data_IF_650058537564
#
_entry.id   IF_650058537564
#
_cell.length_a   1.000
_cell.length_b   1.000
_cell.length_c   1.000
_cell.angle_alpha   90.00
_cell.angle_beta   90.00
_cell.angle_gamma   90.00
#
_symmetry.space_group_name_H-M   'P 1'
#
loop_
_entity.id
_entity.type
_entity.pdbx_description
1 polymer ?
#
# COMPACT_ATOMS: atom_id res chain seq x y z
N UNK A 1 -21.98 -5.23 -30.74
CA UNK A 1 -20.97 -5.14 -30.40
C UNK A 1 -20.90 -6.12 -28.85
N UNK A 2 -20.79 -7.28 -28.67
CA UNK A 2 -20.91 -7.78 -27.75
C UNK A 2 -20.11 -8.97 -27.16
N UNK A 3 -18.98 -9.28 -27.92
CA UNK A 3 -17.72 -9.81 -27.76
C UNK A 3 -16.62 -9.80 -27.32
N UNK A 4 -16.41 -8.41 -26.97
CA UNK A 4 -15.58 -7.49 -26.55
C UNK A 4 -15.65 -7.86 -25.15
N UNK A 5 -16.84 -7.95 -24.06
CA UNK A 5 -16.80 -8.30 -22.52
C UNK A 5 -16.81 -9.61 -22.57
N UNK A 6 -16.69 -10.82 -23.66
CA UNK A 6 -16.85 -12.34 -23.15
C UNK A 6 -15.24 -12.45 -22.68
N UNK A 7 -14.62 -11.67 -23.83
CA UNK A 7 -12.91 -11.56 -24.09
C UNK A 7 -12.67 -11.74 -22.51
N UNK A 8 -12.74 -10.31 -21.82
CA UNK A 8 -12.20 -9.33 -20.84
C UNK A 8 -12.50 -10.63 -20.12
N UNK A 9 -13.67 -10.72 -19.97
CA UNK A 9 -14.25 -11.53 -18.56
C UNK A 9 -13.44 -13.21 -18.53
N UNK A 10 -12.70 -13.86 -19.86
CA UNK A 10 -12.21 -15.28 -19.77
C UNK A 10 -10.88 -14.62 -19.24
N UNK A 11 -10.26 -13.68 -19.92
CA UNK A 11 -9.17 -13.12 -19.24
C UNK A 11 -8.94 -12.57 -17.49
N UNK A 12 -10.16 -12.15 -16.95
CA UNK A 12 -10.34 -12.13 -15.68
C UNK A 12 -10.18 -13.12 -14.76
N UNK A 13 -11.06 -14.25 -15.24
CA UNK A 13 -10.84 -15.89 -14.38
C UNK A 13 -9.85 -15.99 -15.03
N UNK A 14 -9.03 -16.17 -15.84
CA UNK A 14 -7.87 -16.88 -15.96
C UNK A 14 -6.81 -16.00 -15.10
N UNK A 15 -6.90 -14.89 -15.35
CA UNK A 15 -6.11 -14.36 -13.56
C UNK A 15 -6.48 -14.44 -12.80
N UNK A 16 -7.79 -14.79 -12.15
CA UNK A 16 -8.00 -15.10 -10.80
C UNK A 16 -7.30 -16.29 -10.36
N UNK A 17 -7.68 -17.84 -11.44
CA UNK A 17 -6.96 -18.92 -11.38
C UNK A 17 -5.64 -18.84 -11.55
N UNK A 18 -4.72 -17.65 -11.39
CA UNK A 18 -3.18 -17.69 -11.21
C UNK A 18 -3.26 -17.54 -9.27
N UNK A 19 -3.66 -15.83 -9.41
CA UNK A 19 -3.76 -15.38 -8.38
C UNK A 19 -4.10 -16.14 -7.13
N UNK A 20 -5.35 -17.10 -7.43
CA UNK A 20 -5.91 -17.69 -5.92
C UNK A 20 -4.82 -18.84 -5.52
N UNK A 21 -3.95 -19.03 -6.53
CA UNK A 21 -2.99 -20.27 -5.87
C UNK A 21 -2.31 -20.37 -4.79
N UNK A 22 -2.44 -21.32 -3.97
CA UNK A 22 -1.68 -21.47 -2.21
C UNK A 22 -0.41 -21.31 -2.47
N UNK A 23 0.21 -21.79 -3.94
CA UNK A 23 1.88 -21.96 -3.81
C UNK A 23 2.19 -20.83 -4.77
N UNK A 24 2.63 -19.46 -3.93
CA UNK A 24 3.32 -18.66 -4.94
C UNK A 24 4.57 -19.10 -5.81
N UNK A 25 4.50 -18.85 -6.91
CA UNK A 25 5.97 -19.08 -7.55
C UNK A 25 6.65 -18.04 -7.89
N UNK A 26 8.29 -18.34 -8.00
CA UNK A 26 9.11 -17.52 -8.20
C UNK A 26 9.09 -15.97 -8.87
N UNK A 27 9.63 -15.03 -8.41
CA UNK A 27 9.48 -14.02 -9.35
C UNK A 27 9.24 -13.97 -10.97
N UNK A 28 10.74 -14.48 -11.24
CA UNK A 28 10.67 -14.73 -12.51
C UNK A 28 9.46 -15.34 -13.43
N UNK A 29 9.02 -16.54 -12.59
CA UNK A 29 7.80 -17.45 -13.32
C UNK A 29 6.87 -16.44 -13.25
N UNK A 30 6.47 -15.32 -12.33
CA UNK A 30 5.28 -14.11 -12.15
C UNK A 30 5.33 -13.67 -13.45
N UNK A 31 6.66 -12.90 -13.34
CA UNK A 31 7.01 -12.07 -14.82
C UNK A 31 6.71 -12.81 -15.86
N UNK A 32 7.14 -13.57 -16.27
CA UNK A 32 6.39 -14.65 -17.58
C UNK A 32 5.26 -15.09 -17.85
N UNK A 33 4.22 -15.30 -16.94
CA UNK A 33 3.12 -15.24 -16.68
C UNK A 33 2.26 -14.21 -17.18
N UNK A 34 2.65 -13.18 -16.53
CA UNK A 34 2.13 -11.65 -16.83
C UNK A 34 2.45 -11.55 -18.40
N UNK A 35 3.75 -12.03 -18.85
CA UNK A 35 4.08 -11.26 -20.35
C UNK A 35 3.09 -12.22 -21.25
N UNK A 36 3.22 -13.75 -20.85
CA UNK A 36 2.16 -14.88 -21.93
C UNK A 36 0.63 -14.08 -21.71
N UNK A 37 0.19 -14.07 -20.77
CA UNK A 37 -1.36 -13.34 -20.20
C UNK A 37 -1.52 -11.90 -20.81
N UNK A 38 -0.56 -11.04 -21.27
CA UNK A 38 -0.72 -10.00 -21.55
C UNK A 38 -0.66 -10.36 -23.23
N UNK A 39 0.03 -10.56 -23.71
CA UNK A 39 0.33 -11.28 -25.23
C UNK A 39 -0.38 -11.74 -25.75
N UNK A 40 -1.26 -12.82 -24.63
CA UNK A 40 -1.97 -13.72 -25.51
C UNK A 40 -3.75 -12.77 -25.66
N UNK A 41 -3.77 -11.91 -24.82
CA UNK A 41 -5.09 -10.60 -24.93
C UNK A 41 -4.44 -10.12 -25.90
N UNK A 42 -3.49 -9.38 -26.22
CA UNK A 42 -3.49 -8.15 -27.46
C UNK A 42 -2.95 -9.24 -28.64
N UNK A 43 -2.94 -10.58 -28.93
CA UNK A 43 -3.23 -11.41 -29.95
C UNK A 43 -4.21 -11.52 -30.70
N UNK A 44 -5.37 -11.74 -29.58
CA UNK A 44 -6.68 -11.63 -29.60
C UNK A 44 -7.81 -10.43 -29.65
N UNK A 45 -6.95 -9.32 -29.17
CA UNK A 45 -8.01 -8.14 -29.01
C UNK A 45 -7.44 -6.97 -30.20
N UNK A 46 -5.77 -6.67 -30.63
CA UNK A 46 -5.18 -6.04 -30.76
C UNK A 46 -5.19 -4.76 -29.28
N UNK A 47 -5.25 -5.01 -28.62
CA UNK A 47 -5.16 -4.29 -27.27
C UNK A 47 -4.11 -4.75 -26.10
N UNK A 48 -4.03 -3.60 -25.21
CA UNK A 48 -3.67 -3.93 -24.24
C UNK A 48 -4.32 -4.19 -23.07
N UNK A 49 -4.35 -5.13 -22.25
CA UNK A 49 -4.68 -5.75 -21.41
C UNK A 49 -5.23 -4.06 -20.16
N UNK A 50 -6.73 -4.20 -19.86
CA UNK A 50 -7.18 -3.19 -19.23
C UNK A 50 -6.29 -3.10 -18.62
N UNK A 51 -6.54 -2.02 -17.64
CA UNK A 51 -5.85 -1.74 -16.66
C UNK A 51 -5.48 -1.63 -15.16
N UNK A 52 -6.87 -2.06 -14.94
CA UNK A 52 -7.78 -3.04 -13.43
C UNK A 52 -6.99 -4.12 -13.61
N UNK A 53 -6.91 -4.83 -14.27
CA UNK A 53 -6.43 -6.38 -14.60
C UNK A 53 -4.76 -6.38 -14.59
N UNK A 54 -4.10 -4.83 -15.08
CA UNK A 54 -2.96 -5.22 -14.83
C UNK A 54 -2.22 -4.62 -13.35
N UNK A 55 -3.17 -3.57 -12.68
CA UNK A 55 -3.34 -3.83 -11.25
C UNK A 55 -3.67 -5.07 -10.54
N UNK A 56 -4.35 -5.61 -10.58
CA UNK A 56 -4.25 -7.34 -10.32
C UNK A 56 -2.82 -7.84 -10.37
N UNK A 57 -2.34 -8.31 -11.80
CA UNK A 57 -1.29 -8.78 -11.68
C UNK A 57 -0.04 -8.41 -11.14
N UNK A 58 -0.27 -6.81 -10.89
CA UNK A 58 1.16 -5.95 -10.48
C UNK A 58 0.89 -6.43 -9.29
N UNK A 59 -0.22 -6.47 -7.88
CA UNK A 59 -0.43 -6.80 -7.05
C UNK A 59 0.22 -8.20 -6.60
N UNK A 60 -0.16 -9.17 -7.07
CA UNK A 60 0.14 -10.77 -7.43
C UNK A 60 1.56 -10.71 -7.35
N UNK A 61 2.50 -10.04 -8.20
CA UNK A 61 3.77 -9.97 -8.45
C UNK A 61 4.46 -8.99 -6.54
N UNK A 62 3.39 -8.41 -6.73
CA UNK A 62 4.07 -7.87 -5.04
C UNK A 62 3.57 -8.45 -3.91
N UNK A 63 3.11 -9.54 -3.96
CA UNK A 63 2.02 -10.21 -2.80
C UNK A 63 3.12 -10.63 -1.93
N UNK A 64 4.30 -11.15 -1.93
CA UNK A 64 5.34 -11.33 -0.67
C UNK A 64 5.66 -9.98 0.17
N UNK A 65 5.86 -9.09 -0.86
CA UNK A 65 6.09 -7.66 -0.40
C UNK A 65 4.96 -6.64 0.50
N UNK A 66 4.08 -7.12 -0.24
CA UNK A 66 2.60 -6.17 0.13
C UNK A 66 2.17 -7.28 1.50
N UNK A 67 2.65 -8.70 1.63
CA UNK A 67 2.24 -9.34 2.84
C UNK A 67 3.37 -8.95 4.01
N UNK A 68 4.35 -8.64 4.00
CA UNK A 68 5.21 -8.01 4.24
C UNK A 68 4.63 -7.07 5.89
N UNK A 69 4.97 -7.69 7.39
CA UNK A 69 4.37 -6.57 8.01
C UNK A 69 5.39 -6.13 9.05
N UNK A 70 6.82 -6.56 8.42
CA UNK A 70 8.02 -5.85 9.52
C UNK A 70 7.98 -4.76 9.42
N UNK A 71 7.91 -4.08 10.64
CA UNK A 71 8.03 -2.33 10.96
C UNK A 71 8.76 -1.64 10.60
N UNK A 72 10.13 -2.27 10.43
CA UNK A 72 11.46 -1.56 10.23
C UNK A 72 11.76 -1.77 9.04
N UNK A 73 10.80 -1.86 8.36
CA UNK A 73 11.01 -1.86 6.20
C UNK A 73 11.49 -0.52 5.94
N UNK A 74 11.16 0.52 6.30
CA UNK A 74 11.81 1.88 6.24
C UNK A 74 13.08 2.56 6.64
N UNK A 75 13.84 1.25 7.46
CA UNK A 75 14.87 1.42 8.55
C UNK A 75 15.86 0.65 7.25
N UNK A 76 15.26 -0.46 7.05
CA UNK A 76 16.38 -1.81 6.60
C UNK A 76 16.67 -1.68 5.01
N UNK A 77 15.31 -1.19 3.85
CA UNK A 77 15.32 -1.23 2.36
C UNK A 77 15.68 0.20 2.28
N UNK A 78 16.32 0.77 1.17
CA UNK A 78 16.65 1.64 0.54
C UNK A 78 15.35 2.32 -0.34
N UNK A 79 14.34 0.88 -0.74
CA UNK A 79 13.03 1.14 -1.49
C UNK A 79 11.87 0.31 -1.09
N UNK A 80 11.53 0.78 0.70
CA UNK A 80 10.49 -0.09 1.24
C UNK A 80 9.30 0.59 0.63
N UNK A 81 8.69 -0.73 0.13
CA UNK A 81 6.91 -0.49 0.05
C UNK A 81 6.07 -1.03 1.29
N UNK A 82 5.40 -0.24 1.52
CA UNK A 82 4.35 -0.12 2.93
C UNK A 82 3.10 -0.61 1.84
N UNK A 83 2.57 -1.43 3.03
CA UNK A 83 1.22 -1.97 2.19
C UNK A 83 -0.15 -1.21 2.67
N UNK A 84 -0.91 -0.75 2.48
CA UNK A 84 -1.73 -0.07 2.94
C UNK A 84 -2.52 0.30 4.62
N UNK A 85 -2.24 -0.64 5.39
CA UNK A 85 -2.81 -1.35 6.59
C UNK A 85 -1.48 0.15 7.19
N UNK A 86 -0.26 -0.20 6.71
CA UNK A 86 0.91 0.10 6.98
C UNK A 86 0.74 1.65 6.83
N UNK A 87 0.67 2.22 6.20
CA UNK A 87 0.51 3.42 5.10
C UNK A 87 -1.00 4.01 6.22
N UNK A 88 -1.90 3.60 6.30
CA UNK A 88 -2.86 4.25 7.27
C UNK A 88 -2.79 4.37 8.68
N UNK A 89 -2.05 3.32 9.20
CA UNK A 89 -1.14 3.64 10.66
C UNK A 89 -0.49 4.65 10.44
N UNK A 90 0.64 4.90 9.85
CA UNK A 90 1.37 6.39 9.47
C UNK A 90 0.41 7.56 9.59
N UNK A 91 -0.66 7.52 8.74
CA UNK A 91 -1.25 8.85 8.28
C UNK A 91 -2.06 9.16 9.69
N UNK A 92 -2.38 7.98 10.01
CA UNK A 92 -2.94 8.13 11.44
C UNK A 92 -2.58 9.08 12.45
N UNK A 93 -1.33 8.36 12.81
CA UNK A 93 -0.35 8.88 13.74
C UNK A 93 0.39 10.25 13.57
N UNK A 94 0.81 10.75 12.51
CA UNK A 94 1.05 12.12 11.64
C UNK A 94 -0.13 12.84 12.15
N UNK A 95 -1.09 12.39 11.89
CA UNK A 95 -2.76 13.67 11.93
C UNK A 95 -2.59 13.70 13.28
N UNK A 96 -2.53 12.67 14.32
CA UNK A 96 -2.83 12.80 16.12
C UNK A 96 -1.72 13.51 16.34
N UNK A 97 0.08 13.20 15.72
CA UNK A 97 0.98 14.45 16.56
C UNK A 97 0.40 15.79 15.62
N UNK A 98 -0.18 16.05 14.52
CA UNK A 98 -0.72 17.35 14.03
C UNK A 98 -1.35 18.13 15.32
N UNK A 99 -2.37 17.38 15.63
CA UNK A 99 -3.54 17.87 16.11
C UNK A 99 -2.76 18.68 17.83
N UNK A 100 -1.98 17.54 18.42
CA UNK A 100 -1.43 17.97 19.77
C UNK A 100 -0.47 19.17 19.48
N UNK A 101 0.02 19.12 18.44
CA UNK A 101 1.07 20.29 18.25
C UNK A 101 0.25 21.46 17.46
N UNK A 102 -1.42 21.58 17.43
CA UNK A 102 -1.83 22.52 17.09
C UNK A 102 -2.27 23.22 17.96
N UNK A 103 -2.67 22.19 19.16
CA UNK A 103 -3.20 22.15 20.21
C UNK A 103 -2.68 23.27 21.26
N UNK A 104 -0.71 22.44 21.55
CA UNK A 104 0.08 23.75 22.09
C UNK A 104 0.31 24.42 21.62
N UNK A 105 0.27 24.83 20.70
CA UNK A 105 1.05 25.93 20.08
C UNK A 105 -0.53 27.41 20.23
N UNK A 106 -1.85 26.54 20.00
CA UNK A 106 -3.06 27.80 20.30
C UNK A 106 -2.79 28.10 21.92
N UNK A 107 -2.74 27.09 22.59
CA UNK A 107 -2.42 27.25 24.36
C UNK A 107 -1.31 28.34 24.78
N UNK A 108 -0.31 28.28 23.35
CA UNK A 108 1.23 29.11 24.14
C UNK A 108 0.86 30.45 23.20
N UNK A 109 0.12 30.09 22.05
CA UNK A 109 0.37 31.86 21.72
C UNK A 109 -0.78 32.62 21.63
N UNK A 110 -2.19 31.98 21.35
CA UNK A 110 -3.56 32.52 21.86
C UNK A 110 -3.79 32.99 23.25
N UNK A 111 -3.60 32.25 24.34
CA UNK A 111 -3.78 32.00 25.80
C UNK A 111 -2.97 32.21 26.37
N UNK A 112 -1.42 33.37 26.11
CA UNK A 112 -0.48 33.58 26.81
C UNK A 112 -0.32 32.56 28.16
N UNK A 113 -0.31 31.30 27.83
CA UNK A 113 0.27 30.52 29.06
C UNK A 113 2.15 30.86 29.25
N UNK A 114 2.09 32.26 29.69
CA UNK A 114 4.10 31.96 29.33
C UNK A 114 4.81 31.20 30.56
N UNK A 115 4.42 30.42 31.17
CA UNK A 115 5.17 29.54 32.36
C UNK A 115 3.87 28.64 32.66
N UNK A 116 3.54 27.18 32.03
CA UNK A 116 3.62 26.08 32.88
C UNK A 116 4.58 25.14 33.23
N UNK A 117 5.44 25.84 33.14
CA UNK A 117 6.92 25.35 33.92
C UNK A 117 7.00 26.36 34.82
N UNK A 118 5.64 26.12 35.68
CA UNK A 118 5.86 26.55 37.30
C UNK A 118 6.37 25.06 38.01
N UNK A 119 8.12 25.69 37.94
CA UNK A 119 8.78 24.35 38.95
C UNK A 119 8.39 23.48 40.10
N UNK A 120 8.02 22.82 39.41
CA UNK A 120 8.09 21.08 40.76
C UNK A 120 8.96 20.92 41.43
N UNK A 121 8.55 22.72 42.24
CA UNK A 121 9.46 22.20 43.78
C UNK A 121 9.40 20.88 44.34
N UNK A 122 10.67 19.89 44.11
CA UNK A 122 10.48 18.85 44.99
C UNK A 122 10.24 19.39 46.54
N UNK A 123 9.61 19.59 47.42
CA UNK A 123 9.35 19.39 48.54
C UNK A 123 9.99 18.35 49.09
N UNK A 124 11.37 18.83 49.81
CA UNK A 124 12.17 17.48 50.54
C UNK A 124 10.65 17.01 51.67
N UNK A 125 11.27 15.57 51.82
CA UNK A 125 11.00 14.82 53.58
C UNK A 125 11.83 13.38 52.67
#
# INVERSE_FOLDING_TARGET
MMIKNEIVEVFERRIDDVVVRENLPNLQERFKAIEQISEDYYQQTEKILPSYLLNRLGDWVLEEVLKDKTVDKVANDEYAVLSYRQIRRRTKRENSVSSEVMDYLDLKMNKNYSSLLKTVRRECD
#
